data_IF_822020732136
#
_entry.id   IF_822020732136
#
_cell.length_a   1.000
_cell.length_b   1.000
_cell.length_c   1.000
_cell.angle_alpha   90.00
_cell.angle_beta   90.00
_cell.angle_gamma   90.00
#
_symmetry.space_group_name_H-M   'P 1'
#
loop_
_entity.id
_entity.type
_entity.pdbx_description
1 polymer ?
#
# COMPACT_ATOMS: atom_id res chain seq x y z
N UNK A 1 23.79 30.91 -42.19
CA UNK A 1 23.06 30.15 -42.96
C UNK A 1 22.23 28.86 -41.74
N UNK A 2 21.33 28.96 -41.61
CA UNK A 2 19.86 27.88 -41.17
C UNK A 2 20.37 27.14 -40.10
N UNK A 3 18.81 27.24 -39.40
CA UNK A 3 18.95 27.05 -37.71
C UNK A 3 18.50 24.88 -38.24
N UNK A 4 18.54 24.36 -36.86
CA UNK A 4 17.98 23.30 -36.52
C UNK A 4 18.36 22.93 -35.26
N UNK A 5 17.79 23.08 -34.11
CA UNK A 5 16.41 23.15 -33.57
C UNK A 5 16.43 21.65 -33.64
N UNK A 6 16.03 21.28 -32.06
CA UNK A 6 15.71 20.33 -30.96
C UNK A 6 16.50 20.46 -29.92
N UNK A 7 15.69 21.59 -28.92
CA UNK A 7 14.79 20.89 -28.24
C UNK A 7 14.38 19.39 -27.77
N UNK A 8 15.15 18.99 -26.95
CA UNK A 8 14.09 19.14 -25.25
C UNK A 8 15.03 18.72 -24.24
N UNK A 9 15.87 19.75 -23.36
CA UNK A 9 15.30 19.68 -21.77
C UNK A 9 15.61 18.64 -20.83
N UNK A 10 16.50 18.26 -20.50
CA UNK A 10 16.76 19.03 -19.06
C UNK A 10 15.99 18.37 -17.99
N UNK A 11 16.46 17.46 -17.38
CA UNK A 11 16.44 16.67 -15.98
C UNK A 11 17.46 15.86 -16.05
N UNK A 12 18.40 15.62 -16.21
CA UNK A 12 19.31 15.89 -15.01
C UNK A 12 18.79 16.47 -13.76
N UNK A 13 18.05 15.50 -12.75
CA UNK A 13 18.12 15.30 -11.29
C UNK A 13 18.01 13.87 -11.16
N UNK A 14 19.14 13.66 -10.93
CA UNK A 14 19.37 12.50 -9.88
C UNK A 14 18.61 12.69 -8.47
N UNK A 15 17.50 12.28 -8.82
CA UNK A 15 16.81 12.59 -7.27
C UNK A 15 17.34 11.44 -6.71
N UNK A 16 17.34 11.38 -5.04
CA UNK A 16 18.23 10.87 -4.54
C UNK A 16 17.65 9.43 -3.69
N UNK A 17 17.76 7.97 -3.90
CA UNK A 17 17.46 7.07 -2.71
C UNK A 17 16.39 8.08 -1.96
N UNK A 18 15.42 7.93 -1.85
CA UNK A 18 14.05 8.19 -0.62
C UNK A 18 13.23 7.31 -0.70
N UNK A 19 13.41 6.21 -0.86
CA UNK A 19 12.09 4.89 -0.20
C UNK A 19 12.88 4.45 1.02
N UNK A 20 13.30 5.57 2.08
CA UNK A 20 13.32 5.29 3.58
C UNK A 20 11.86 4.69 4.03
N UNK A 21 11.04 3.43 3.80
CA UNK A 21 10.26 2.97 4.34
C UNK A 21 10.42 1.38 4.33
N UNK A 22 10.53 0.56 5.28
CA UNK A 22 10.88 -1.09 5.00
C UNK A 22 9.28 -1.14 4.71
N UNK A 23 8.54 -1.25 3.43
CA UNK A 23 7.16 -1.54 3.67
C UNK A 23 7.49 -2.95 2.12
N UNK A 24 7.54 -3.95 2.91
CA UNK A 24 7.57 -5.04 1.95
C UNK A 24 7.76 -4.59 0.74
N UNK A 25 8.59 -5.34 -0.18
CA UNK A 25 9.15 -4.78 -1.50
C UNK A 25 7.57 -5.64 -2.29
N UNK A 26 7.68 -6.88 -1.79
CA UNK A 26 6.69 -8.44 -2.02
C UNK A 26 5.03 -7.42 -2.80
N UNK A 27 4.64 -6.61 -2.72
CA UNK A 27 3.21 -5.93 -2.92
C UNK A 27 3.77 -4.41 -3.41
N UNK A 28 4.86 -3.89 -3.88
CA UNK A 28 5.25 -2.01 -3.66
C UNK A 28 5.00 -2.04 -5.31
N UNK A 29 4.80 -3.14 -6.58
CA UNK A 29 4.56 -2.41 -7.70
C UNK A 29 2.78 -2.90 -8.35
N UNK A 30 2.26 -3.52 -7.53
CA UNK A 30 0.83 -3.54 -7.38
C UNK A 30 0.18 -2.13 -6.72
N UNK A 31 0.77 -1.87 -5.36
CA UNK A 31 0.57 -0.65 -4.47
C UNK A 31 0.57 0.55 -5.62
N UNK A 32 1.76 0.42 -6.39
CA UNK A 32 1.92 1.39 -7.70
C UNK A 32 0.89 1.24 -8.62
N UNK A 33 0.89 0.37 -9.34
CA UNK A 33 -0.63 0.12 -10.13
C UNK A 33 -1.71 0.41 -9.81
N UNK A 34 -2.25 0.03 -8.48
CA UNK A 34 -3.18 0.84 -7.78
C UNK A 34 -3.37 2.34 -7.68
N UNK A 35 -2.47 3.03 -7.24
CA UNK A 35 -1.76 4.28 -7.53
C UNK A 35 -2.21 4.69 -8.67
N UNK A 36 -1.86 4.34 -9.63
CA UNK A 36 -1.98 4.62 -11.16
C UNK A 36 -3.63 4.78 -11.63
N UNK A 37 -4.22 3.78 -11.56
CA UNK A 37 -5.55 3.36 -11.27
C UNK A 37 -7.01 4.11 -10.86
N UNK A 38 -6.21 4.99 -9.82
CA UNK A 38 -6.41 5.64 -8.91
C UNK A 38 -6.62 6.69 -9.30
N UNK A 39 -5.43 7.36 -10.45
CA UNK A 39 -4.62 8.56 -11.03
C UNK A 39 -4.02 9.56 -10.45
N UNK A 40 -3.41 9.04 -8.80
CA UNK A 40 -2.31 9.97 -7.74
C UNK A 40 -0.90 9.65 -8.39
N UNK A 41 -0.96 10.81 -8.79
CA UNK A 41 0.36 11.81 -9.06
C UNK A 41 1.59 11.17 -8.29
N UNK A 42 2.75 10.88 -8.78
CA UNK A 42 3.69 11.12 -7.73
C UNK A 42 3.82 12.46 -6.77
N UNK A 43 3.45 13.13 -6.77
CA UNK A 43 3.44 14.08 -5.87
C UNK A 43 2.24 13.99 -4.72
N UNK A 44 1.23 13.46 -5.21
CA UNK A 44 0.23 12.77 -4.78
C UNK A 44 0.16 12.41 -3.62
N UNK A 45 1.44 11.17 -4.15
CA UNK A 45 1.74 9.92 -3.41
C UNK A 45 2.58 10.38 -2.46
N UNK A 46 3.67 11.33 -2.42
CA UNK A 46 4.18 11.57 -1.62
C UNK A 46 3.66 12.99 -0.15
N UNK A 47 2.50 13.48 -0.56
CA UNK A 47 1.76 13.92 0.30
C UNK A 47 0.61 12.92 0.75
N UNK A 48 0.62 12.30 -0.16
CA UNK A 48 -0.87 11.05 0.67
C UNK A 48 0.03 10.11 1.69
N UNK A 49 1.27 9.48 1.59
CA UNK A 49 2.31 8.82 2.38
C UNK A 49 2.69 10.06 3.52
N UNK A 50 2.60 11.30 3.56
CA UNK A 50 3.03 12.04 4.60
C UNK A 50 2.25 12.27 5.38
N UNK A 51 0.48 12.75 5.30
CA UNK A 51 -0.59 13.06 5.65
C UNK A 51 -1.61 11.91 6.16
N UNK A 52 -1.28 10.75 5.43
CA UNK A 52 -2.03 9.25 5.82
C UNK A 52 -3.35 9.15 5.48
N UNK A 53 -3.39 10.45 4.11
CA UNK A 53 -4.90 10.57 3.92
C UNK A 53 -5.64 9.33 3.30
N UNK A 54 -7.09 9.76 3.26
CA UNK A 54 -8.11 8.49 3.34
C UNK A 54 -7.81 7.79 1.78
N UNK A 55 -7.02 8.81 0.79
CA UNK A 55 -5.79 7.82 -0.63
C UNK A 55 -5.66 6.79 0.06
N UNK A 56 -4.67 6.90 0.64
CA UNK A 56 -4.00 5.58 1.34
C UNK A 56 -4.93 4.67 1.83
N UNK A 57 -6.20 4.58 2.72
CA UNK A 57 -7.19 3.28 2.63
C UNK A 57 -7.63 3.15 1.06
N UNK A 58 -8.15 3.91 -0.06
CA UNK A 58 -7.99 3.74 -0.96
C UNK A 58 -7.25 2.76 -2.01
N UNK A 59 -5.91 3.25 -2.05
CA UNK A 59 -4.64 2.42 -2.56
C UNK A 59 -4.69 0.65 -2.32
N UNK A 60 -5.22 0.56 -0.35
CA UNK A 60 -5.00 -0.64 0.32
C UNK A 60 -5.70 -1.61 -0.23
N UNK A 61 -7.06 -0.73 -0.52
CA UNK A 61 -8.38 -1.40 -0.31
C UNK A 61 -8.46 -1.94 -2.46
N UNK A 62 -7.38 -1.30 -3.00
CA UNK A 62 -7.29 -1.67 -4.50
C UNK A 62 -6.73 -2.69 -4.54
N UNK A 63 -5.56 -2.77 -3.86
CA UNK A 63 -4.66 -4.09 -3.48
C UNK A 63 -5.66 -5.22 -2.98
N UNK A 64 -5.82 -5.07 -2.00
CA UNK A 64 -7.00 -5.97 -1.25
C UNK A 64 -8.01 -6.66 -2.62
N UNK A 65 -7.98 -6.23 -3.45
CA UNK A 65 -9.64 -6.25 -4.33
C UNK A 65 -8.42 -6.84 -5.46
N UNK A 66 -7.28 -6.88 -5.78
CA UNK A 66 -6.78 -7.60 -6.70
C UNK A 66 -6.59 -8.64 -6.33
N UNK A 67 -6.29 -9.47 -4.91
CA UNK A 67 -6.49 -10.50 -4.18
C UNK A 67 -8.05 -11.61 -3.66
N UNK A 68 -9.01 -10.50 -4.86
CA UNK A 68 -9.96 -11.69 -4.47
C UNK A 68 -10.63 -11.25 -2.85
N UNK A 69 -10.06 -10.40 -1.76
CA UNK A 69 -10.25 -10.56 -0.37
C UNK A 69 -10.77 -9.39 -0.33
N UNK A 70 -12.03 -9.01 -1.02
CA UNK A 70 -13.44 -8.45 -0.26
C UNK A 70 -14.44 -9.36 -0.75
N UNK A 71 -15.35 -9.39 -0.31
CA UNK A 71 -16.74 -9.99 -0.55
C UNK A 71 -17.72 -9.02 -0.84
N UNK A 72 -18.93 -9.50 -1.34
CA UNK A 72 -19.58 -9.00 -2.55
C UNK A 72 -20.25 -7.89 -1.60
N UNK A 73 -19.95 -7.81 -0.43
CA UNK A 73 -20.63 -6.49 0.47
C UNK A 73 -19.46 -5.70 0.98
N UNK A 74 -17.92 -5.79 0.26
CA UNK A 74 -17.40 -4.92 0.92
C UNK A 74 -16.24 -5.19 2.23
N UNK A 75 -16.56 -6.63 2.81
CA UNK A 75 -16.27 -6.82 3.67
C UNK A 75 -15.10 -7.37 3.88
N UNK A 76 -13.81 -7.57 4.65
CA UNK A 76 -12.39 -8.16 4.19
C UNK A 76 -12.92 -10.02 3.91
N UNK A 77 -12.11 -10.71 3.38
CA UNK A 77 -12.18 -12.42 3.44
C UNK A 77 -10.70 -12.78 4.36
N UNK A 78 -10.57 -12.93 5.60
CA UNK A 78 -9.31 -12.43 6.22
C UNK A 78 -8.89 -13.80 5.63
N UNK A 79 -9.38 -15.11 5.27
CA UNK A 79 -8.81 -16.60 4.66
C UNK A 79 -8.50 -16.43 3.35
N UNK A 80 -8.42 -15.32 2.94
CA UNK A 80 -7.69 -14.84 1.23
C UNK A 80 -6.79 -14.26 1.37
N UNK A 81 -6.57 -13.31 2.32
CA UNK A 81 -5.62 -12.16 2.86
C UNK A 81 -4.53 -12.92 3.57
N UNK A 82 -4.63 -14.23 4.18
CA UNK A 82 -3.89 -14.86 4.79
C UNK A 82 -3.07 -16.25 4.04
N UNK A 83 -4.29 -16.31 2.73
CA UNK A 83 -3.40 -17.47 1.33
C UNK A 83 -2.84 -16.68 0.88
N UNK A 84 -2.62 -15.29 0.43
CA UNK A 84 -1.81 -14.24 -0.02
C UNK A 84 -0.26 -14.09 0.49
N UNK A 85 -0.76 -14.16 2.08
CA UNK A 85 0.97 -13.82 2.64
C UNK A 85 1.49 -15.77 3.14
N UNK A 86 0.69 -16.82 2.94
CA UNK A 86 1.03 -18.29 3.09
C UNK A 86 1.72 -18.46 1.79
N UNK A 87 1.35 -17.67 0.41
CA UNK A 87 1.85 -18.57 -0.85
C UNK A 87 3.07 -17.68 -1.46
N UNK A 88 3.18 -15.93 -0.32
CA UNK A 88 4.15 -15.47 -0.50
C UNK A 88 5.24 -15.48 0.71
N UNK A 89 5.36 -16.19 1.55
CA UNK A 89 6.03 -16.47 2.91
C UNK A 89 7.64 -16.64 2.55
N UNK A 90 7.99 -17.28 1.77
CA UNK A 90 9.46 -17.21 1.63
C UNK A 90 10.02 -16.07 1.22
N UNK A 91 9.13 -14.76 0.78
CA UNK A 91 9.50 -13.32 0.40
C UNK A 91 9.11 -12.36 1.53
N UNK A 92 8.53 -12.88 2.86
CA UNK A 92 8.14 -12.06 3.73
C UNK A 92 8.96 -12.87 4.93
N UNK A 93 9.92 -11.65 5.79
CA UNK A 93 10.72 -11.66 6.88
C UNK A 93 9.76 -11.74 8.09
N UNK A 94 9.94 -11.90 9.23
CA UNK A 94 9.18 -12.19 10.25
C UNK A 94 7.68 -12.88 9.91
N UNK A 95 7.28 -13.28 9.08
CA UNK A 95 6.38 -14.06 8.09
C UNK A 95 5.12 -14.22 9.34
N UNK A 96 5.48 -14.93 10.72
CA UNK A 96 4.27 -15.49 11.94
C UNK A 96 4.20 -14.41 12.13
N UNK A 97 5.05 -13.17 12.49
CA UNK A 97 4.35 -12.25 13.41
C UNK A 97 3.66 -11.46 12.66
N UNK A 98 4.16 -11.24 11.14
CA UNK A 98 2.94 -10.48 10.44
C UNK A 98 1.35 -11.34 10.18
N UNK A 99 1.86 -12.28 10.02
CA UNK A 99 0.65 -13.32 9.72
C UNK A 99 -0.50 -13.07 10.82
N UNK A 100 0.37 -13.06 12.31
CA UNK A 100 -0.48 -12.44 13.28
C UNK A 100 -0.74 -10.76 13.59
N UNK A 101 -0.05 -10.27 12.95
CA UNK A 101 -0.55 -8.68 13.31
C UNK A 101 -1.58 -8.23 12.36
N UNK A 102 -1.62 -9.04 10.99
CA UNK A 102 -2.64 -8.93 10.28
C UNK A 102 -3.99 -9.59 10.55
N UNK A 103 -4.37 -11.10 10.87
CA UNK A 103 -5.12 -11.13 11.57
C UNK A 103 -5.44 -9.95 12.84
N UNK A 104 -4.83 -9.70 13.85
CA UNK A 104 -5.64 -8.85 14.93
C UNK A 104 -5.91 -7.28 14.30
N UNK A 105 -5.19 -6.45 13.03
CA UNK A 105 -5.56 -5.71 12.55
C UNK A 105 -6.91 -5.75 12.07
N UNK A 106 -7.45 -6.49 11.51
CA UNK A 106 -8.62 -7.36 10.56
C UNK A 106 -9.65 -7.87 11.49
N UNK A 107 -9.68 -8.16 12.64
CA UNK A 107 -10.23 -8.03 13.71
C UNK A 107 -11.04 -7.03 14.01
N UNK A 108 -9.81 -6.13 14.89
CA UNK A 108 -10.02 -4.88 15.06
C UNK A 108 -10.69 -3.73 13.69
N UNK A 109 -10.50 -3.86 12.79
CA UNK A 109 -11.20 -3.02 11.86
C UNK A 109 -12.39 -3.74 11.60
N UNK A 110 -13.09 -4.88 11.93
CA UNK A 110 -14.09 -5.27 11.88
C UNK A 110 -15.13 -5.05 13.07
N UNK A 111 -14.66 -4.77 14.02
CA UNK A 111 -15.16 -4.59 15.24
C UNK A 111 -15.34 -3.17 15.71
N UNK A 112 -14.60 -2.16 15.07
CA UNK A 112 -14.88 -0.76 15.15
C UNK A 112 -15.54 -0.37 13.93
N UNK A 113 -15.95 -1.79 12.78
CA UNK A 113 -16.88 -1.25 11.64
C UNK A 113 -16.32 -0.12 10.71
N UNK A 114 -17.13 -0.53 9.42
CA UNK A 114 -16.75 0.51 8.00
C UNK A 114 -17.83 0.61 7.29
N UNK A 115 -17.34 1.75 6.69
CA UNK A 115 -18.38 2.09 5.48
C UNK A 115 -18.47 2.07 4.15
N UNK A 116 -16.94 1.84 3.85
CA UNK A 116 -16.58 1.46 2.49
C UNK A 116 -15.41 0.66 2.77
N UNK A 117 -15.18 0.18 1.53
CA UNK A 117 -13.49 -0.87 1.43
C UNK A 117 -12.40 -0.22 1.56
N UNK A 118 -12.49 1.52 1.32
CA UNK A 118 -11.38 2.08 1.38
C UNK A 118 -11.20 2.47 3.07
N UNK A 119 -12.10 2.57 3.65
CA UNK A 119 -12.38 2.93 5.26
C UNK A 119 -11.65 1.66 5.65
N UNK A 120 -12.41 0.27 5.53
CA UNK A 120 -11.78 -0.97 5.96
C UNK A 120 -10.20 -0.89 5.29
N UNK A 121 -9.39 -0.92 4.45
CA UNK A 121 -8.18 -1.28 4.20
C UNK A 121 -7.38 0.03 4.77
N UNK A 122 -8.14 1.05 4.99
CA UNK A 122 -7.12 2.29 6.09
C UNK A 122 -6.96 1.87 6.94
N UNK A 123 -8.28 0.96 8.21
CA UNK A 123 -8.48 1.02 9.60
C UNK A 123 -6.97 -0.30 9.69
N UNK A 124 -7.32 -1.53 8.57
CA UNK A 124 -6.11 -2.48 8.59
C UNK A 124 -4.87 -2.08 8.30
N UNK A 125 -4.15 -1.05 7.34
CA UNK A 125 -3.24 -0.48 7.46
C UNK A 125 -2.52 0.53 8.85
N UNK A 126 -3.67 1.60 9.10
CA UNK A 126 -3.40 2.00 9.91
C UNK A 126 -3.02 2.03 11.85
N UNK A 127 -3.88 0.27 11.29
CA UNK A 127 -3.11 -0.85 12.75
C UNK A 127 -1.82 -1.46 12.61
N UNK A 128 -1.96 -2.26 10.69
CA UNK A 128 -0.74 -2.80 10.75
C UNK A 128 0.72 -1.80 10.85
N UNK A 129 0.88 -0.87 9.66
CA UNK A 129 1.86 -0.43 9.73
C UNK A 129 2.68 0.05 10.97
N UNK A 130 2.62 0.49 11.70
CA UNK A 130 3.18 1.17 12.90
C UNK A 130 3.66 -0.19 13.73
N UNK A 131 2.87 -1.39 13.83
CA UNK A 131 3.42 -2.51 14.36
C UNK A 131 4.26 -3.01 13.47
N UNK A 132 4.55 -2.85 11.86
CA UNK A 132 5.80 -3.23 11.19
C UNK A 132 6.78 -2.55 11.55
N UNK A 133 6.84 -1.14 11.96
CA UNK A 133 7.74 -0.34 11.67
C UNK A 133 8.73 -1.09 12.49
N UNK A 134 9.69 -0.58 12.93
CA UNK A 134 11.03 -1.07 14.00
C UNK A 134 10.66 -0.23 14.56
N UNK A 135 11.02 0.36 15.88
CA UNK A 135 11.02 1.38 16.64
C UNK A 135 12.58 1.87 16.05
N UNK A 136 12.18 3.38 15.89
CA UNK A 136 13.61 4.18 15.38
C UNK A 136 13.94 4.25 16.81
N UNK A 137 15.04 3.36 17.10
CA UNK A 137 16.12 3.57 18.10
C UNK A 137 17.37 4.90 17.82
#
# INVERSE_FOLDING_TARGET
MKYALCLVASCLLMAPCFVSAEFDITFMAESLGCADELGITADEAKEILKTRSDKVGCIHACLIRKFDAFDGNGKVISAKLLSVLDDNKAAIDDFDKIKALLVACIDEAEAAGYSSECEAAKKIGDCLVPKLRPARR
#
